data_IF_679358414550
#
_entry.id   IF_679358414550
#
_cell.length_a   1.000
_cell.length_b   1.000
_cell.length_c   1.000
_cell.angle_alpha   90.00
_cell.angle_beta   90.00
_cell.angle_gamma   90.00
#
_symmetry.space_group_name_H-M   'P 1'
#
loop_
_entity.id
_entity.type
_entity.pdbx_description
1 polymer ?
#
# COMPACT_ATOMS: atom_id res chain seq x y z
N UNK A 1 5.72 -80.06 -0.92
CA UNK A 1 4.98 -78.83 -0.90
C UNK A 1 5.55 -78.29 0.39
N UNK A 2 6.19 -77.21 0.39
CA UNK A 2 6.28 -76.01 1.11
C UNK A 2 7.13 -75.33 0.63
N UNK A 3 6.18 -73.90 0.12
CA UNK A 3 7.05 -72.45 -0.45
C UNK A 3 7.27 -71.99 1.01
N UNK A 4 8.12 -71.72 1.23
CA UNK A 4 8.94 -70.55 1.74
C UNK A 4 9.22 -69.41 1.31
N UNK A 5 7.96 -67.80 2.04
CA UNK A 5 7.88 -66.89 1.89
C UNK A 5 8.97 -65.90 1.70
N UNK A 6 8.66 -64.88 1.05
CA UNK A 6 9.22 -63.84 0.69
C UNK A 6 9.72 -63.08 2.30
N UNK A 7 10.50 -62.54 2.24
CA UNK A 7 11.41 -61.33 3.10
C UNK A 7 11.42 -59.97 2.32
N UNK A 8 10.63 -59.42 1.90
CA UNK A 8 10.86 -57.81 1.77
C UNK A 8 11.73 -56.90 2.54
N UNK A 9 13.03 -56.63 2.05
CA UNK A 9 14.24 -56.04 2.76
C UNK A 9 13.90 -54.34 3.13
N UNK A 10 13.48 -54.51 4.53
CA UNK A 10 13.24 -52.76 4.28
C UNK A 10 13.82 -51.86 4.30
N UNK A 11 14.30 -51.32 3.38
CA UNK A 11 14.94 -50.40 3.17
C UNK A 11 14.06 -49.08 3.18
N UNK A 12 13.99 -47.82 4.54
CA UNK A 12 13.54 -46.83 4.53
C UNK A 12 14.08 -45.83 3.31
N UNK A 13 13.26 -45.63 2.37
CA UNK A 13 13.73 -44.85 1.23
C UNK A 13 13.24 -43.75 1.78
N UNK A 14 14.36 -43.13 2.82
CA UNK A 14 14.61 -41.60 3.68
C UNK A 14 15.11 -40.60 2.37
N UNK A 15 14.10 -40.54 1.31
CA UNK A 15 14.65 -39.35 0.35
C UNK A 15 13.61 -38.70 -0.54
N UNK A 16 12.27 -38.27 0.22
CA UNK A 16 10.94 -37.88 -0.22
C UNK A 16 10.79 -37.13 0.41
N UNK A 17 11.62 -36.32 1.62
CA UNK A 17 11.23 -34.66 2.54
C UNK A 17 11.95 -33.89 1.27
N UNK A 18 11.62 -33.77 0.32
CA UNK A 18 12.01 -32.76 -0.86
C UNK A 18 11.44 -31.57 0.18
N UNK A 19 11.99 -31.20 0.58
CA UNK A 19 12.03 -29.63 0.86
C UNK A 19 10.71 -28.57 0.52
N UNK A 20 9.45 -28.40 1.50
CA UNK A 20 8.88 -27.58 1.67
C UNK A 20 9.63 -26.81 1.11
N UNK A 21 10.02 -25.50 0.63
CA UNK A 21 10.42 -24.48 0.75
C UNK A 21 8.89 -23.91 0.53
N UNK A 22 9.17 -22.75 1.85
CA UNK A 22 7.96 -21.81 2.30
C UNK A 22 7.99 -20.85 0.67
N UNK A 23 7.46 -21.17 -0.07
CA UNK A 23 6.90 -20.12 -1.45
C UNK A 23 6.43 -18.75 -0.68
N UNK A 24 7.51 -17.85 -1.08
CA UNK A 24 7.93 -16.72 -0.26
C UNK A 24 6.79 -15.74 -0.58
N UNK A 25 6.01 -15.72 0.21
CA UNK A 25 4.42 -15.19 -0.07
C UNK A 25 5.32 -13.77 -0.55
N UNK A 26 5.20 -13.33 -1.43
CA UNK A 26 4.81 -11.91 -2.12
C UNK A 26 4.21 -11.76 -1.56
N UNK A 27 4.50 -11.13 -0.33
CA UNK A 27 2.33 -10.67 0.34
C UNK A 27 2.81 -9.18 -1.09
N UNK A 28 1.51 -8.62 -1.75
CA UNK A 28 1.68 -7.95 -2.94
C UNK A 28 2.36 -6.64 -2.02
N UNK A 29 3.41 -6.08 -2.92
CA UNK A 29 4.62 -4.75 -2.21
C UNK A 29 3.16 -3.86 -2.60
N UNK A 30 2.96 -3.27 -1.23
CA UNK A 30 1.56 -2.61 -0.63
C UNK A 30 1.27 -2.13 -1.84
N UNK A 31 -0.04 -2.11 -2.62
CA UNK A 31 -0.56 -1.55 -3.54
C UNK A 31 -0.93 0.10 -3.27
N UNK A 32 -0.02 0.87 -3.38
CA UNK A 32 0.23 2.38 -3.42
C UNK A 32 -0.88 2.84 -3.89
N UNK A 33 -2.29 3.49 -2.64
CA UNK A 33 -3.32 3.35 -2.97
C UNK A 33 -3.55 4.90 -3.88
N UNK A 34 -3.59 4.41 -4.96
CA UNK A 34 -3.60 5.68 -6.32
C UNK A 34 -5.55 6.54 -5.55
N UNK A 35 -5.68 6.02 -4.72
CA UNK A 35 -6.23 7.52 -4.15
C UNK A 35 -6.03 8.43 -3.13
N UNK A 36 -4.95 8.17 -2.49
CA UNK A 36 -3.88 9.26 -2.06
C UNK A 36 -3.32 10.38 -2.56
N UNK A 37 -3.12 9.70 -3.94
CA UNK A 37 -2.58 10.76 -5.15
C UNK A 37 -3.47 11.29 -5.48
N UNK A 38 -4.74 10.65 -6.00
CA UNK A 38 -5.77 11.90 -6.47
C UNK A 38 -5.98 12.20 -5.76
N UNK A 39 -6.60 12.52 -4.41
CA UNK A 39 -6.98 13.03 -3.82
C UNK A 39 -6.31 14.08 -3.08
N UNK A 40 -4.50 14.01 -3.42
CA UNK A 40 -4.08 15.16 -2.72
C UNK A 40 -3.80 15.85 -4.11
N UNK A 41 -3.63 15.22 -5.33
CA UNK A 41 -3.65 16.48 -6.60
C UNK A 41 -4.68 17.59 -6.57
N UNK A 42 -5.95 16.23 -6.14
CA UNK A 42 -7.33 17.08 -5.98
C UNK A 42 -7.40 18.35 -4.87
N UNK A 43 -6.73 18.41 -3.99
CA UNK A 43 -6.44 19.30 -2.89
C UNK A 43 -6.18 20.29 -3.09
N UNK A 44 -4.53 19.84 -3.67
CA UNK A 44 -3.66 20.64 -3.42
C UNK A 44 -3.97 22.01 -4.85
N UNK A 45 -4.51 21.19 -5.77
CA UNK A 45 -5.02 21.88 -7.35
C UNK A 45 -6.02 23.37 -6.82
N UNK A 46 -7.40 22.42 -5.97
CA UNK A 46 -8.20 23.58 -5.66
C UNK A 46 -7.71 24.09 -4.50
N UNK A 47 -7.09 24.19 -3.41
CA UNK A 47 -6.41 24.72 -2.49
C UNK A 47 -5.45 25.69 -2.95
N UNK A 48 -4.84 25.62 -3.55
CA UNK A 48 -4.09 26.57 -4.33
C UNK A 48 -4.63 27.60 -5.34
N UNK A 49 -5.83 27.24 -6.04
CA UNK A 49 -6.52 28.01 -6.75
C UNK A 49 -7.42 28.79 -5.74
N UNK A 50 -7.90 28.35 -4.80
CA UNK A 50 -8.43 29.13 -4.20
C UNK A 50 -7.93 29.96 -3.25
N UNK A 51 -6.81 29.69 -2.56
CA UNK A 51 -5.96 30.40 -1.86
C UNK A 51 -5.64 31.60 -2.73
N UNK A 52 -4.95 31.51 -3.97
CA UNK A 52 -4.78 32.98 -5.13
C UNK A 52 -5.80 33.30 -5.30
N UNK A 53 -6.86 32.68 -5.41
CA UNK A 53 -8.56 33.51 -5.75
C UNK A 53 -8.49 34.69 -4.04
N UNK A 54 -8.53 34.31 -3.26
CA UNK A 54 -8.33 34.65 -1.77
C UNK A 54 -7.69 35.84 -2.01
N UNK A 55 -6.56 35.90 -2.02
CA UNK A 55 -5.23 36.93 -1.95
C UNK A 55 -5.78 37.96 -2.87
N UNK A 56 -6.62 38.24 -3.89
CA UNK A 56 -6.70 38.53 -4.92
C UNK A 56 -8.39 39.32 -4.23
N UNK A 57 -9.22 39.06 -3.44
CA UNK A 57 -10.47 39.21 -3.07
C UNK A 57 -10.18 39.78 -1.66
N UNK A 58 -10.87 40.63 -1.42
CA UNK A 58 -10.51 41.29 0.22
C UNK A 58 -11.45 40.75 0.88
N UNK A 59 -13.18 40.68 0.53
CA UNK A 59 -14.22 40.43 0.69
C UNK A 59 -14.12 39.08 1.41
N UNK A 60 -12.57 38.38 1.58
CA UNK A 60 -12.59 37.05 1.59
C UNK A 60 -12.88 36.67 3.07
N UNK A 61 -14.59 35.38 3.08
CA UNK A 61 -14.63 35.07 4.77
C UNK A 61 -14.02 34.09 5.23
N UNK A 62 -12.86 34.72 6.26
CA UNK A 62 -11.89 33.71 7.60
C UNK A 62 -12.44 32.25 7.44
N UNK A 63 -13.06 31.86 6.96
CA UNK A 63 -13.80 30.55 6.68
C UNK A 63 -13.01 29.67 5.67
N UNK A 64 -13.31 30.34 4.57
CA UNK A 64 -12.57 30.40 3.31
C UNK A 64 -11.25 30.35 3.24
N UNK A 65 -10.20 30.92 3.77
CA UNK A 65 -9.17 31.03 4.23
C UNK A 65 -8.32 29.87 4.77
N UNK A 66 -8.89 29.73 6.08
CA UNK A 66 -8.75 28.72 7.10
C UNK A 66 -8.88 27.16 5.89
N UNK A 67 -10.21 26.73 5.21
CA UNK A 67 -10.06 25.94 4.76
C UNK A 67 -9.18 25.68 3.37
N UNK A 68 -8.96 26.80 2.71
CA UNK A 68 -7.92 26.47 1.53
C UNK A 68 -6.29 26.50 2.03
N UNK A 69 -5.87 26.82 3.26
CA UNK A 69 -4.52 26.25 3.83
C UNK A 69 -5.05 24.79 4.07
N UNK A 70 -6.10 24.96 5.34
CA UNK A 70 -6.33 23.30 5.13
C UNK A 70 -6.02 22.26 4.09
N UNK A 71 -6.76 22.24 3.10
CA UNK A 71 -6.60 21.85 1.60
C UNK A 71 -5.33 21.71 1.58
N UNK A 72 -4.33 22.68 0.92
CA UNK A 72 -2.95 22.39 1.04
C UNK A 72 -2.16 22.13 1.47
N UNK A 73 -2.58 21.93 2.64
CA UNK A 73 -1.70 21.09 4.10
C UNK A 73 -1.73 19.39 3.85
N UNK A 74 -3.56 19.24 3.76
CA UNK A 74 -3.77 17.78 3.79
C UNK A 74 -3.27 17.64 2.15
N UNK A 75 -3.54 17.89 0.89
CA UNK A 75 -2.81 17.27 -0.47
C UNK A 75 -1.54 17.66 -0.70
N UNK A 76 -0.32 18.32 0.52
CA UNK A 76 1.14 17.86 1.02
C UNK A 76 0.90 16.80 1.29
N UNK A 77 0.07 16.18 2.42
CA UNK A 77 0.57 15.01 3.48
C UNK A 77 0.31 14.09 2.24
N UNK A 78 -0.89 14.10 2.03
CA UNK A 78 -1.42 12.74 1.01
C UNK A 78 -0.21 12.51 -0.38
N UNK A 79 0.25 13.60 -0.80
CA UNK A 79 1.30 13.19 -1.93
C UNK A 79 2.58 12.47 -1.09
N UNK A 80 2.55 13.13 0.24
CA UNK A 80 4.06 12.56 0.44
C UNK A 80 3.55 11.22 1.34
N UNK A 81 2.87 11.23 1.84
CA UNK A 81 2.25 9.66 2.02
C UNK A 81 2.55 8.27 0.70
N UNK A 82 1.50 9.06 -0.02
CA UNK A 82 1.97 7.70 -1.49
C UNK A 82 2.89 7.86 -1.72
N UNK A 83 4.48 9.17 -1.53
CA UNK A 83 5.43 8.49 -2.80
C UNK A 83 6.18 7.68 -1.57
N UNK A 84 6.23 8.09 0.05
CA UNK A 84 6.62 7.52 0.85
C UNK A 84 6.51 6.04 1.06
N UNK A 85 5.34 5.55 0.20
CA UNK A 85 4.94 4.18 1.03
C UNK A 85 4.37 3.72 2.00
N UNK A 86 3.69 4.70 2.77
CA UNK A 86 3.57 4.77 4.52
C UNK A 86 2.43 4.21 4.08
N UNK A 87 1.68 3.21 3.62
CA UNK A 87 0.50 2.62 3.97
C UNK A 87 0.88 1.63 4.60
N UNK A 88 0.80 1.47 5.95
CA UNK A 88 0.26 0.73 7.05
C UNK A 88 -0.91 0.72 7.23
N UNK A 89 -1.13 -0.18 6.41
CA UNK A 89 -2.99 -0.91 6.41
C UNK A 89 -2.01 -2.33 7.14
#
# INVERSE_FOLDING_TARGET
MEHKENTPENRPDERSNRTTSPREERRPAGRNNIWNLILGIIFLGYGSYRLYYLSASPESETFSYILAVAFVIFGIYDLWKYYKGVQRV
#
